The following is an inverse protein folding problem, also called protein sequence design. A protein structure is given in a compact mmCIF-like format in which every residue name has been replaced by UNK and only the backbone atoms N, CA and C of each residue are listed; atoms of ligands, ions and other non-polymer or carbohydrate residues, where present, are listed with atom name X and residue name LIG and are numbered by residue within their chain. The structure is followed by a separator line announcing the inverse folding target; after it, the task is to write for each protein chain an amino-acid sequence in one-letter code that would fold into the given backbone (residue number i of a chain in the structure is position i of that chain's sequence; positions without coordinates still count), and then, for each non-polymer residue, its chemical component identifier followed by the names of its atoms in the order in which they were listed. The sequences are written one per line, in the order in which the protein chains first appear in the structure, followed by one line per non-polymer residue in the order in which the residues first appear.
data_IF_225061764717
#
_entry.id   IF_225061764717
#
_cell.length_a   1.000
_cell.length_b   1.000
_cell.length_c   1.000
_cell.angle_alpha   90.00
_cell.angle_beta   90.00
_cell.angle_gamma   90.00
#
_symmetry.space_group_name_H-M   'P 1'
#
loop_
_entity.id
_entity.type
_entity.pdbx_description
1 polymer ?
#
# COMPACT_ATOMS: atom_id res chain seq x y z
N UNK A 1 -46.62 -35.28 36.04
CA UNK A 1 -45.56 -36.22 36.69
C UNK A 1 -45.07 -37.79 36.76
N UNK A 2 -44.67 -38.63 37.07
CA UNK A 2 -43.03 -38.27 37.18
C UNK A 2 -42.34 -38.18 35.52
N UNK A 3 -41.28 -38.35 35.83
CA UNK A 3 -39.79 -37.76 35.77
C UNK A 3 -38.85 -38.75 34.87
N UNK A 4 -37.67 -37.70 35.23
CA UNK A 4 -36.17 -38.00 34.83
C UNK A 4 -35.86 -38.31 33.01
N UNK A 5 -34.24 -38.42 32.71
CA UNK A 5 -33.46 -37.69 33.14
C UNK A 5 -32.52 -37.82 31.71
N UNK A 6 -31.54 -37.17 31.67
CA UNK A 6 -30.39 -36.91 31.51
C UNK A 6 -30.50 -36.05 29.76
N UNK A 7 -29.98 -35.84 28.80
CA UNK A 7 -28.59 -35.21 29.31
C UNK A 7 -27.62 -34.97 27.63
N UNK A 8 -27.75 -33.45 26.74
CA UNK A 8 -27.10 -33.13 26.68
C UNK A 8 -26.55 -31.49 26.33
N UNK A 9 -25.18 -31.04 26.54
CA UNK A 9 -25.03 -29.77 25.94
C UNK A 9 -23.73 -29.76 25.62
N UNK A 10 -23.47 -28.63 25.35
CA UNK A 10 -23.88 -27.31 24.32
C UNK A 10 -22.71 -27.42 22.79
N UNK A 11 -23.93 -28.06 21.84
CA UNK A 11 -23.21 -27.72 20.60
C UNK A 11 -22.87 -26.11 19.84
N UNK A 12 -21.66 -25.28 20.55
CA UNK A 12 -21.59 -24.05 20.22
C UNK A 12 -20.78 -24.26 18.36
N UNK A 13 -21.68 -24.04 17.61
CA UNK A 13 -21.23 -23.68 16.12
C UNK A 13 -20.56 -22.27 16.42
N UNK A 14 -19.01 -22.16 16.84
CA UNK A 14 -18.50 -21.16 16.32
C UNK A 14 -17.95 -20.75 15.27
N UNK A 15 -19.55 -19.69 14.61
CA UNK A 15 -18.83 -18.71 13.32
C UNK A 15 -17.49 -18.15 12.87
N UNK A 16 -16.63 -19.01 12.28
CA UNK A 16 -15.74 -18.75 11.92
C UNK A 16 -15.93 -17.21 11.29
N UNK A 17 -14.54 -16.26 11.71
CA UNK A 17 -15.19 -14.81 11.03
C UNK A 17 -14.43 -15.08 9.69
N UNK A 18 -15.62 -14.82 8.43
CA UNK A 18 -15.22 -14.73 7.06
C UNK A 18 -13.85 -14.26 6.73
N UNK A 19 -13.15 -14.49 6.28
CA UNK A 19 -12.07 -13.99 6.13
C UNK A 19 -12.01 -13.54 4.72
N UNK A 20 -11.66 -11.98 4.16
CA UNK A 20 -12.36 -11.21 3.60
C UNK A 20 -10.92 -11.73 2.39
N UNK A 21 -11.24 -12.28 1.55
CA UNK A 21 -10.47 -12.85 0.12
C UNK A 21 -10.37 -11.51 -0.48
N UNK A 22 -8.88 -10.79 -0.28
CA UNK A 22 -8.14 -10.05 -0.78
C UNK A 22 -7.76 -10.73 -2.28
N UNK A 23 -8.75 -10.25 -3.22
CA UNK A 23 -8.35 -10.70 -4.05
C UNK A 23 -7.59 -10.07 -5.09
N UNK A 24 -6.20 -10.08 -5.35
CA UNK A 24 -5.13 -9.40 -6.04
C UNK A 24 -5.30 -9.88 -7.25
N UNK A 25 -5.66 -8.63 -8.29
CA UNK A 25 -5.87 -8.42 -9.13
C UNK A 25 -4.61 -8.98 -10.69
N UNK A 26 -5.45 -10.16 -11.23
CA UNK A 26 -4.41 -10.71 -12.01
C UNK A 26 -3.65 -9.60 -13.16
N UNK A 27 -4.39 -8.59 -13.05
CA UNK A 27 -3.93 -7.80 -14.16
C UNK A 27 -3.76 -5.93 -13.55
N UNK A 28 -2.74 -5.47 -13.74
CA UNK A 28 -2.66 -3.59 -12.91
C UNK A 28 -3.65 -3.04 -14.34
N UNK A 29 -4.79 -2.42 -14.27
CA UNK A 29 -5.62 -1.75 -14.59
C UNK A 29 -4.47 0.03 -14.72
N UNK A 30 -4.73 -0.12 -16.06
CA UNK A 30 -3.75 1.43 -16.49
C UNK A 30 -4.82 2.67 -16.22
N UNK A 31 -4.74 3.63 -14.67
CA UNK A 31 -5.68 4.09 -14.45
C UNK A 31 -5.03 5.53 -14.04
N UNK A 32 -5.69 6.69 -14.42
CA UNK A 32 -4.46 7.68 -14.32
C UNK A 32 -4.73 8.52 -12.78
N UNK A 33 -3.71 7.89 -11.97
CA UNK A 33 -4.27 8.60 -10.22
C UNK A 33 -3.62 9.82 -10.36
N UNK A 34 -3.29 10.85 -11.08
CA UNK A 34 -2.83 11.84 -11.24
C UNK A 34 -3.99 12.66 -11.50
N UNK A 35 -5.07 12.27 -12.45
CA UNK A 35 -6.09 12.78 -12.72
C UNK A 35 -7.15 12.78 -12.15
N UNK A 36 -7.48 11.39 -11.20
CA UNK A 36 -8.19 11.09 -9.66
C UNK A 36 -7.68 12.57 -8.89
N UNK A 37 -6.41 12.46 -8.28
CA UNK A 37 -6.15 13.28 -7.69
C UNK A 37 -6.43 14.86 -7.94
N UNK A 38 -5.80 14.99 -9.03
CA UNK A 38 -6.00 16.69 -9.57
C UNK A 38 -7.56 17.15 -10.10
N UNK A 39 -8.35 16.11 -9.94
CA UNK A 39 -9.67 16.20 -10.25
C UNK A 39 -10.61 15.93 -9.29
N UNK A 40 -10.13 15.92 -7.56
CA UNK A 40 -11.07 14.84 -7.10
C UNK A 40 -12.79 14.84 -6.74
N UNK A 41 -12.92 16.40 -7.24
CA UNK A 41 -14.72 17.05 -7.37
C UNK A 41 -15.34 16.65 -8.23
N UNK A 42 -14.70 16.26 -9.75
CA UNK A 42 -15.53 15.63 -10.69
C UNK A 42 -15.09 13.99 -10.33
N UNK A 43 -14.56 13.56 -9.88
CA UNK A 43 -14.68 11.98 -9.45
C UNK A 43 -16.02 12.02 -8.80
N UNK A 44 -15.91 12.83 -7.60
CA UNK A 44 -16.85 12.58 -6.00
C UNK A 44 -18.67 12.48 -6.93
N UNK A 45 -18.27 13.81 -7.74
CA UNK A 45 -19.81 14.20 -8.18
C UNK A 45 -20.11 12.98 -9.46
N UNK A 46 -19.20 12.39 -9.97
CA UNK A 46 -19.56 11.38 -10.93
C UNK A 46 -19.80 9.85 -10.59
N UNK A 47 -18.95 9.79 -9.18
CA UNK A 47 -19.40 8.66 -8.20
C UNK A 47 -21.06 8.08 -6.92
N UNK A 48 -21.29 9.97 -7.44
CA UNK A 48 -22.40 10.18 -6.35
C UNK A 48 -23.43 9.75 -7.96
N UNK A 49 -23.54 10.53 -8.93
CA UNK A 49 -24.55 10.16 -9.44
C UNK A 49 -24.63 8.88 -10.14
N UNK A 50 -23.51 8.39 -10.14
CA UNK A 50 -23.88 6.84 -10.79
C UNK A 50 -24.48 6.29 -9.31
N UNK A 51 -24.18 6.73 -8.39
CA UNK A 51 -24.84 5.67 -6.99
C UNK A 51 -23.56 4.74 -6.30
N UNK A 52 -22.13 4.89 -6.71
CA UNK A 52 -21.42 4.42 -6.40
C UNK A 52 -20.49 4.69 -4.50
N UNK A 53 -21.45 4.37 -4.18
CA UNK A 53 -21.35 5.09 -2.76
C UNK A 53 -19.89 4.62 -2.04
N UNK A 54 -19.94 2.84 -2.60
CA UNK A 54 -18.57 2.36 -2.15
C UNK A 54 -17.47 3.14 -2.27
N UNK A 55 -17.18 3.44 -3.45
CA UNK A 55 -15.84 4.02 -4.30
C UNK A 55 -15.45 5.80 -3.47
N UNK A 56 -14.30 5.69 -3.14
CA UNK A 56 -13.79 6.74 -2.46
C UNK A 56 -12.95 7.32 -3.38
N UNK A 57 -12.89 8.33 -4.54
CA UNK A 57 -12.03 9.43 -5.71
C UNK A 57 -10.56 9.88 -4.09
N UNK A 58 -10.94 10.24 -2.92
CA UNK A 58 -10.31 10.64 -1.64
C UNK A 58 -9.42 10.18 -1.36
N UNK A 59 -10.11 8.32 -0.83
CA UNK A 59 -9.11 7.83 -0.80
C UNK A 59 -8.04 7.22 -1.43
N UNK A 60 -8.07 7.19 -2.73
CA UNK A 60 -7.89 6.94 -4.00
C UNK A 60 -6.42 8.12 -4.42
N UNK A 61 -6.70 9.43 -3.88
CA UNK A 61 -5.82 10.60 -3.88
C UNK A 61 -4.66 10.57 -2.78
N UNK A 62 -5.25 10.32 -1.51
CA UNK A 62 -4.75 9.74 -0.28
C UNK A 62 -3.63 8.81 -0.51
N UNK A 63 -3.99 7.54 -0.84
CA UNK A 63 -2.84 6.60 -1.29
C UNK A 63 -2.06 6.70 -2.12
N UNK A 64 -2.34 7.83 -3.55
CA UNK A 64 -1.41 7.79 -4.57
C UNK A 64 -0.26 8.90 -3.90
N UNK A 65 -0.59 10.08 -2.99
CA UNK A 65 0.18 11.14 -2.38
C UNK A 65 1.39 10.22 -1.32
N UNK A 66 0.84 9.10 -0.81
CA UNK A 66 1.98 8.29 -0.09
C UNK A 66 2.62 7.63 -0.92
N UNK A 67 2.05 6.71 -1.85
CA UNK A 67 2.84 6.03 -2.89
C UNK A 67 3.95 7.08 -3.79
N UNK A 68 3.63 8.03 -3.77
CA UNK A 68 4.53 9.57 -4.29
C UNK A 68 5.53 9.86 -3.19
N UNK A 69 5.56 9.84 -2.20
CA UNK A 69 6.10 9.59 -1.41
C UNK A 69 6.94 9.03 -0.87
N UNK A 70 6.63 7.55 -0.71
CA UNK A 70 7.31 6.49 -0.95
C UNK A 70 8.48 5.83 -1.60
N UNK A 71 7.84 6.41 -3.21
CA UNK A 71 8.68 6.24 -4.41
C UNK A 71 9.62 7.86 -4.09
N UNK A 72 9.20 8.74 -3.72
CA UNK A 72 11.23 9.59 -3.34
C UNK A 72 11.62 9.17 -2.28
N UNK A 73 11.41 8.31 -1.39
CA UNK A 73 12.10 8.11 -0.51
C UNK A 73 13.47 6.71 -1.34
N UNK A 74 12.61 6.15 -1.65
CA UNK A 74 13.09 4.82 -2.82
C UNK A 74 14.72 5.48 -3.15
N UNK A 75 13.98 6.87 -4.40
CA UNK A 75 15.10 7.15 -4.76
C UNK A 75 16.09 8.23 -3.64
N UNK A 76 15.86 8.73 -2.91
CA UNK A 76 16.15 8.77 -2.19
C UNK A 76 17.65 8.32 -1.75
N UNK A 77 17.48 7.13 -0.81
CA UNK A 77 17.99 5.63 -0.50
C UNK A 77 19.30 5.60 -1.53
N UNK A 78 18.39 5.11 -2.72
CA UNK A 78 19.26 4.97 -3.76
C UNK A 78 20.35 5.72 -3.91
N UNK A 79 20.08 6.95 -4.23
CA UNK A 79 20.95 8.36 -3.97
C UNK A 79 21.79 8.28 -3.20
N UNK A 80 21.25 8.08 -1.67
CA UNK A 80 22.43 7.77 -0.57
C UNK A 80 23.26 6.72 -0.47
N UNK A 81 23.18 5.16 -1.24
CA UNK A 81 23.59 3.92 -1.44
C UNK A 81 24.71 4.65 -2.54
N UNK A 82 24.29 4.95 -3.75
CA UNK A 82 25.50 5.25 -4.53
C UNK A 82 26.50 6.19 -4.37
N UNK A 83 26.34 7.68 -3.24
CA UNK A 83 27.06 8.21 -2.42
C UNK A 83 27.90 7.63 -1.73
N UNK A 84 27.36 7.16 -1.02
CA UNK A 84 28.53 6.08 0.13
C UNK A 84 29.50 5.06 -0.85
N UNK A 85 28.83 4.53 -1.88
CA UNK A 85 29.53 3.63 -3.00
C UNK A 85 30.97 4.42 -3.96
N UNK A 86 30.25 5.98 -3.94
CA UNK A 86 31.36 6.64 -4.27
C UNK A 86 32.59 6.90 -3.27
N UNK A 87 32.06 8.07 -1.89
CA UNK A 87 32.93 7.44 -0.84
C UNK A 87 33.72 6.47 -0.43
N UNK A 88 33.25 5.34 -0.88
CA UNK A 88 33.97 3.74 -0.57
C UNK A 88 35.34 3.72 -1.47
N UNK A 89 35.35 4.29 -2.69
CA UNK A 89 36.09 4.56 -3.25
C UNK A 89 37.77 5.33 -2.67
N UNK A 90 37.33 6.53 -2.25
CA UNK A 90 38.28 7.06 -2.02
C UNK A 90 39.25 6.45 -0.69
N UNK A 91 40.73 7.27 -0.06
CA UNK A 91 41.68 6.65 0.48
C UNK A 91 40.73 7.23 2.12
N UNK A 92 40.02 6.30 2.71
CA UNK A 92 39.72 6.13 3.93
C UNK A 92 40.62 5.78 5.02
N UNK A 93 40.38 6.37 6.28
CA UNK A 93 41.30 5.69 7.40
C UNK A 93 40.00 4.62 7.71
N UNK A 94 40.83 3.65 8.82
CA UNK A 94 39.52 2.64 9.55
C UNK A 94 38.53 2.62 9.52
N UNK A 95 38.06 3.72 10.40
CA UNK A 95 37.22 4.12 11.14
C UNK A 95 36.21 4.82 10.41
N UNK A 96 36.73 5.73 9.25
CA UNK A 96 35.72 6.35 8.39
C UNK A 96 34.93 5.44 7.25
N UNK A 97 36.10 3.76 6.79
CA UNK A 97 35.45 2.66 6.09
C UNK A 97 34.53 1.92 6.54
N UNK A 98 34.73 1.47 8.22
CA UNK A 98 33.76 1.16 9.05
C UNK A 98 32.58 1.72 8.89
N UNK A 99 32.26 3.07 9.19
CA UNK A 99 31.09 4.21 9.17
C UNK A 99 30.47 3.58 7.92
N UNK A 100 31.36 3.95 6.88
CA UNK A 100 30.67 3.83 5.57
C UNK A 100 30.06 2.37 5.25
N UNK A 101 30.40 1.38 5.73
CA UNK A 101 30.43 -0.01 5.63
C UNK A 101 28.72 0.00 6.59
N UNK A 102 28.58 0.52 7.94
CA UNK A 102 27.75 0.63 8.76
C UNK A 102 26.26 1.00 8.09
N UNK A 103 26.78 2.49 7.47
CA UNK A 103 25.37 3.72 7.11
C UNK A 103 25.91 2.34 5.68
N UNK A 104 26.06 1.91 5.42
CA UNK A 104 25.78 1.11 3.60
C UNK A 104 24.99 -0.14 4.34
N UNK A 105 24.73 -0.52 5.18
CA UNK A 105 23.92 -1.76 5.65
C UNK A 105 22.41 -1.02 5.94
N UNK A 106 22.02 -0.20 6.59
CA UNK A 106 21.70 0.66 7.49
C UNK A 106 20.76 1.39 6.32
N UNK A 107 21.18 1.52 5.16
CA UNK A 107 20.53 2.10 3.65
C UNK A 107 19.66 1.20 2.80
N UNK A 108 20.10 -0.44 3.11
CA UNK A 108 19.93 -1.33 2.34
C UNK A 108 18.67 -1.92 3.27
N UNK A 109 18.77 -2.03 4.60
CA UNK A 109 17.71 -2.71 5.19
C UNK A 109 16.13 -1.44 4.95
N UNK A 110 16.36 0.24 5.07
CA UNK A 110 15.59 0.95 5.18
C UNK A 110 15.13 0.47 3.75
N UNK A 111 15.95 0.45 2.40
CA UNK A 111 15.33 0.21 1.39
C UNK A 111 14.44 -0.92 0.66
N UNK A 112 15.01 -2.11 1.70
CA UNK A 112 13.89 -3.39 1.67
C UNK A 112 12.64 -2.88 1.97
N UNK A 113 12.87 -1.84 2.75
CA UNK A 113 11.53 -1.68 4.03
C UNK A 113 10.46 -0.93 3.02
N UNK A 114 11.05 0.52 2.32
CA UNK A 114 10.41 1.04 1.81
C UNK A 114 10.44 0.90 0.28
N UNK A 115 10.94 -0.21 -0.04
CA UNK A 115 10.41 -1.10 -1.15
C UNK A 115 9.61 -2.18 -0.99
N UNK A 116 8.94 -2.56 -0.06
CA UNK A 116 8.00 -3.51 0.23
C UNK A 116 7.11 -2.48 1.15
N UNK A 117 6.47 -1.47 1.34
CA UNK A 117 5.50 -0.59 1.51
C UNK A 117 4.98 -0.29 0.30
N UNK A 118 5.84 0.19 -0.53
CA UNK A 118 5.72 1.06 -1.69
C UNK A 118 4.83 -0.11 -2.82
N UNK A 119 4.83 -1.34 -2.90
CA UNK A 119 4.76 -2.13 -3.21
C UNK A 119 3.15 -2.68 -2.25
N UNK A 120 2.55 -2.69 -1.44
CA UNK A 120 1.94 -2.98 -0.62
C UNK A 120 0.67 -1.46 -0.97
N UNK A 121 1.16 -0.07 -1.01
CA UNK A 121 0.56 0.86 -1.19
C UNK A 121 0.21 1.06 -2.79
N UNK A 122 1.12 0.53 -3.70
CA UNK A 122 0.34 0.46 -5.28
C UNK A 122 -0.52 -0.55 -5.21
N UNK A 123 -1.09 -1.59 -4.64
CA UNK A 123 -1.58 -2.71 -4.27
C UNK A 123 -2.72 -2.00 -4.29
N UNK A 124 -2.83 -1.14 -2.78
CA UNK A 124 -3.99 -0.64 -2.23
C UNK A 124 -4.50 -0.01 -2.98
N UNK A 125 -3.53 1.38 -3.76
CA UNK A 125 -4.09 1.88 -4.53
C UNK A 125 -4.65 1.45 -5.96
N UNK A 126 -4.53 0.84 -6.32
CA UNK A 126 -4.79 -0.28 -7.40
C UNK A 126 -5.98 -0.79 -7.36
N UNK A 127 -6.26 -1.22 -6.38
CA UNK A 127 -7.77 -2.04 -5.63
C UNK A 127 -8.69 -1.15 -5.52
N UNK A 128 -8.32 0.16 -4.95
CA UNK A 128 -9.11 1.05 -4.42
C UNK A 128 -9.77 1.73 -6.11
N UNK A 129 -8.63 2.62 -6.97
CA UNK A 129 -9.07 3.24 -8.09
C UNK A 129 -9.89 1.71 -9.18
N UNK A 130 -9.37 0.65 -8.80
CA UNK A 130 -10.13 -0.39 -10.00
C UNK A 130 -11.61 -0.04 -9.35
N UNK A 131 -12.85 0.35 -8.14
CA UNK A 131 -13.87 0.41 -7.49
C UNK A 131 -14.30 1.81 -8.42
N UNK A 132 -13.27 2.94 -9.01
CA UNK A 132 -14.10 3.89 -9.28
C UNK A 132 -14.70 3.72 -10.64
N UNK A 133 -16.26 4.39 -11.23
CA UNK A 133 -16.30 4.16 -12.12
C UNK A 133 -15.74 5.26 -13.29
N UNK A 134 -15.36 4.61 -14.66
CA UNK A 134 -15.03 5.51 -15.69
C UNK A 134 -15.64 6.64 -15.74
N UNK A 135 -15.09 7.96 -15.56
CA UNK A 135 -15.57 9.20 -16.34
C UNK A 135 -16.65 9.50 -17.08
N UNK A 136 -17.89 9.83 -17.32
CA UNK A 136 -18.62 10.03 -17.93
C UNK A 136 -18.23 11.48 -18.82
N UNK A 137 -18.54 11.24 -20.13
CA UNK A 137 -18.28 12.18 -20.86
C UNK A 137 -19.31 13.44 -20.84
N UNK A 138 -19.11 14.58 -21.10
CA UNK A 138 -20.34 15.80 -21.09
C UNK A 138 -20.71 15.40 -22.60
#
# INVERSE_FOLDING_TARGET
APTSSSSEAPSATAAAPAAAETHTPAFRASIDFRSIRDNLEAHEANCRERNFAAASPAKVAELYDKFVEAQKEVDELRAQKNENAKSMKQKLEQEQRDELVRRGKEIKEQLATVEENLSALQEELQLEAQRLPNLAHP
#
